data_IF_242196465956
#
_entry.id   IF_242196465956
#
_cell.length_a   1.000
_cell.length_b   1.000
_cell.length_c   1.000
_cell.angle_alpha   90.00
_cell.angle_beta   90.00
_cell.angle_gamma   90.00
#
_symmetry.space_group_name_H-M   'P 1'
#
loop_
_entity.id
_entity.type
_entity.pdbx_description
1 polymer ?
#
# COMPACT_ATOMS: atom_id res chain seq x y z
N UNK A 1 -15.34 10.14 -1.28
CA UNK A 1 -14.52 8.72 -2.00
C UNK A 1 -13.33 8.70 -1.99
N UNK A 2 -12.10 8.14 -1.20
CA UNK A 2 -10.77 7.47 -1.02
C UNK A 2 -10.85 6.94 -2.27
N UNK A 3 -9.25 6.80 -2.81
CA UNK A 3 -8.48 5.96 -3.56
C UNK A 3 -7.46 5.18 -3.09
N UNK A 4 -7.83 4.27 -2.96
CA UNK A 4 -6.55 3.60 -2.02
C UNK A 4 -6.13 2.85 -3.29
N UNK A 5 -4.47 2.98 -3.10
CA UNK A 5 -3.60 1.98 -3.65
C UNK A 5 -3.08 1.60 -2.82
N UNK A 6 -3.28 -0.57 -2.79
CA UNK A 6 -3.19 -1.73 -1.92
C UNK A 6 -2.33 -2.16 -3.04
N UNK A 7 -1.37 -3.65 -2.31
CA UNK A 7 -0.67 -4.50 -2.82
C UNK A 7 0.82 -4.69 -1.89
N UNK A 8 1.37 -5.30 -2.39
CA UNK A 8 3.09 -5.42 -1.58
C UNK A 8 3.71 -4.45 -1.50
N UNK A 9 4.40 -4.55 -0.84
CA UNK A 9 5.88 -3.69 -0.51
C UNK A 9 6.28 -3.71 -2.02
N UNK A 10 7.13 -2.40 -1.76
CA UNK A 10 7.46 -1.95 -3.46
C UNK A 10 6.86 -2.21 -4.93
N UNK A 11 5.66 -2.24 -4.63
CA UNK A 11 5.03 -2.02 -6.07
C UNK A 11 4.57 -0.37 -6.56
N UNK A 12 5.12 0.42 -5.52
CA UNK A 12 5.41 2.18 -6.05
C UNK A 12 3.74 2.71 -5.50
N UNK A 13 3.36 2.10 -4.22
CA UNK A 13 2.51 3.16 -4.09
C UNK A 13 2.40 4.65 -3.33
N UNK A 14 3.06 4.63 -3.34
CA UNK A 14 3.43 6.15 -2.72
C UNK A 14 4.11 7.34 -3.88
N UNK A 15 4.73 6.66 -4.50
CA UNK A 15 5.43 7.56 -5.94
C UNK A 15 3.87 7.40 -6.97
N UNK A 16 3.45 6.51 -6.57
CA UNK A 16 2.32 6.58 -7.95
C UNK A 16 0.92 7.72 -7.19
N UNK A 17 0.98 7.02 -5.95
CA UNK A 17 -0.13 8.37 -5.08
C UNK A 17 -0.07 9.26 -5.25
N UNK A 18 1.41 9.82 -5.16
CA UNK A 18 1.88 11.58 -5.27
C UNK A 18 1.61 12.37 -6.25
N UNK A 19 1.76 11.38 -7.31
CA UNK A 19 1.55 11.39 -9.20
C UNK A 19 0.10 11.76 -9.65
N UNK A 20 -0.67 10.61 -8.38
CA UNK A 20 -2.41 10.36 -8.98
C UNK A 20 -2.92 11.54 -8.28
N UNK A 21 -2.48 11.57 -6.89
CA UNK A 21 -3.30 12.75 -6.02
C UNK A 21 -3.23 14.31 -6.67
N UNK A 22 -2.03 14.50 -7.60
CA UNK A 22 -1.47 15.77 -8.27
C UNK A 22 -2.54 16.06 -9.08
N UNK A 23 -2.77 14.40 -10.21
CA UNK A 23 -3.63 14.80 -11.40
C UNK A 23 -4.96 14.65 -11.30
N UNK A 24 -5.64 14.06 -10.01
CA UNK A 24 -7.19 14.61 -9.60
C UNK A 24 -7.62 15.45 -8.56
N UNK A 25 -6.16 16.16 -8.46
CA UNK A 25 -6.28 17.45 -7.29
C UNK A 25 -6.74 16.80 -6.03
N UNK A 26 -6.54 16.02 -5.41
CA UNK A 26 -7.22 15.14 -4.29
C UNK A 26 -5.36 15.21 -2.96
N UNK A 27 -6.34 15.74 -2.00
CA UNK A 27 -4.71 15.11 -1.15
C UNK A 27 -4.14 13.50 -1.11
N UNK A 28 -3.15 14.03 -1.22
CA UNK A 28 -2.18 12.89 -0.80
C UNK A 28 -1.84 11.91 0.42
N UNK A 29 -2.32 11.15 1.12
CA UNK A 29 -2.12 9.88 2.59
C UNK A 29 -1.25 9.22 2.30
N UNK A 30 0.32 8.87 2.94
CA UNK A 30 0.91 7.85 3.29
C UNK A 30 0.79 7.40 4.80
N UNK A 31 0.09 6.00 4.56
CA UNK A 31 -0.47 5.69 6.09
C UNK A 31 0.64 5.53 6.44
N UNK A 32 1.83 4.57 6.25
CA UNK A 32 3.13 4.59 6.84
C UNK A 32 3.68 5.66 7.81
N UNK A 33 4.02 7.07 7.01
CA UNK A 33 4.39 8.39 7.08
C UNK A 33 3.40 8.58 8.73
N UNK A 34 2.21 8.75 8.08
CA UNK A 34 1.38 9.23 9.52
C UNK A 34 1.13 8.34 10.56
N UNK A 35 1.63 7.06 10.32
CA UNK A 35 1.94 6.06 11.70
C UNK A 35 3.22 6.74 12.46
N UNK A 36 3.87 6.76 11.27
CA UNK A 36 5.39 7.15 11.55
C UNK A 36 5.19 8.77 12.68
N UNK A 37 4.36 9.68 12.57
CA UNK A 37 3.91 10.94 12.76
C UNK A 37 3.46 10.52 13.94
N UNK A 38 2.33 9.85 14.34
CA UNK A 38 1.80 9.81 15.39
C UNK A 38 2.57 8.47 16.68
N UNK A 39 3.03 7.83 15.95
CA UNK A 39 4.09 6.92 17.11
C UNK A 39 5.16 8.07 17.54
N UNK A 40 5.51 8.50 16.69
CA UNK A 40 7.02 9.36 17.13
C UNK A 40 8.30 8.60 16.59
N UNK A 41 8.63 8.01 15.84
CA UNK A 41 8.90 6.89 15.59
C UNK A 41 8.73 5.95 14.51
N UNK A 42 9.78 5.44 13.74
CA UNK A 42 9.91 4.92 12.58
C UNK A 42 9.26 3.63 12.45
N UNK A 43 8.55 3.10 11.35
CA UNK A 43 7.91 1.69 12.07
C UNK A 43 8.38 0.34 11.74
N UNK A 44 9.85 0.74 11.85
CA UNK A 44 11.09 -0.41 12.38
C UNK A 44 10.44 -0.68 13.66
N UNK A 45 10.85 0.84 14.77
CA UNK A 45 11.59 1.13 15.66
C UNK A 45 9.72 0.59 16.25
N UNK A 46 8.30 0.98 15.94
CA UNK A 46 7.52 0.73 16.66
C UNK A 46 7.08 -0.87 16.24
N UNK A 47 7.29 -1.64 15.44
CA UNK A 47 7.58 -2.94 15.20
C UNK A 47 8.05 -3.45 17.06
N UNK A 48 9.56 -3.17 17.04
CA UNK A 48 10.61 -3.48 17.71
C UNK A 48 10.02 -3.31 19.61
N UNK A 49 9.72 -1.94 19.76
CA UNK A 49 8.92 -1.41 20.60
C UNK A 49 7.80 -1.93 21.06
N UNK A 50 6.74 -2.43 20.12
CA UNK A 50 5.08 -2.05 20.60
C UNK A 50 4.76 -3.88 19.75
N UNK A 51 5.21 -4.20 19.23
CA UNK A 51 4.61 -5.22 18.30
C UNK A 51 4.16 -4.88 17.23
N UNK A 52 3.94 -5.71 16.48
CA UNK A 52 2.93 -6.11 15.10
C UNK A 52 1.75 -5.59 15.46
N UNK A 53 0.98 -6.08 16.31
CA UNK A 53 -0.42 -6.06 16.57
C UNK A 53 -0.83 -4.41 16.82
N UNK A 54 -0.02 -4.34 17.93
CA UNK A 54 -0.17 -2.49 18.57
C UNK A 54 0.07 -1.93 16.24
N UNK A 55 1.35 -2.28 15.78
CA UNK A 55 0.91 -1.68 14.64
C UNK A 55 -0.61 -1.76 13.83
N UNK A 56 -0.84 -2.90 13.64
CA UNK A 56 -2.44 -2.82 12.98
C UNK A 56 -2.96 -2.26 13.21
N UNK A 57 -2.84 -2.06 14.82
CA UNK A 57 -4.27 -1.57 15.28
C UNK A 57 -3.78 0.33 14.37
N UNK A 58 -2.97 0.77 14.78
CA UNK A 58 -2.39 2.45 14.15
C UNK A 58 -2.61 2.17 12.78
N UNK A 59 -2.57 1.12 12.04
CA UNK A 59 -2.65 1.04 10.66
C UNK A 59 -4.42 1.64 10.38
N UNK A 60 -4.93 0.90 11.50
CA UNK A 60 -6.39 0.69 11.14
C UNK A 60 -7.25 1.68 11.48
N UNK A 61 -6.39 2.68 12.44
CA UNK A 61 -6.95 4.11 13.29
C UNK A 61 -6.53 5.00 12.40
N UNK A 62 -5.43 4.86 11.31
CA UNK A 62 -5.43 6.19 10.21
C UNK A 62 -6.00 6.11 9.30
N UNK A 63 -6.43 4.65 8.70
CA UNK A 63 -6.77 4.60 7.65
C UNK A 63 -8.52 4.76 7.83
N UNK A 64 -8.79 5.22 8.86
CA UNK A 64 -10.19 5.72 9.27
C UNK A 64 -10.30 7.52 9.23
N UNK A 65 -8.98 8.24 9.68
CA UNK A 65 -8.79 9.50 9.46
C UNK A 65 -9.37 10.12 8.24
N UNK A 66 -9.52 10.31 7.39
CA UNK A 66 -9.39 10.26 6.02
C UNK A 66 -10.27 10.35 4.93
N UNK A 67 -10.51 11.55 4.29
CA UNK A 67 -11.37 11.45 3.11
C UNK A 67 -11.51 11.80 1.77
N UNK A 68 -11.83 11.78 0.58
CA UNK A 68 -11.57 12.58 -0.32
C UNK A 68 -10.14 12.40 -0.93
N UNK A 69 -9.25 11.42 -0.48
CA UNK A 69 -7.85 11.53 -0.75
C UNK A 69 -6.98 10.05 -1.32
N UNK A 70 -6.35 10.30 -2.62
CA UNK A 70 -5.13 9.43 -2.76
C UNK A 70 -4.46 8.39 -1.26
N UNK A 71 -5.14 7.95 -0.86
CA UNK A 71 -4.38 7.17 0.15
C UNK A 71 -2.95 6.03 -0.48
N UNK A 72 -2.07 5.55 0.15
CA UNK A 72 -1.59 4.81 -0.34
C UNK A 72 -0.97 3.85 0.97
N UNK A 73 -1.63 2.61 1.01
CA UNK A 73 -1.74 1.68 2.09
C UNK A 73 -0.53 1.41 2.51
N UNK A 74 -0.41 0.50 3.80
CA UNK A 74 0.82 -0.17 3.63
C UNK A 74 0.47 -1.82 3.33
N UNK A 75 1.58 -2.75 2.95
CA UNK A 75 1.33 -4.02 2.61
C UNK A 75 0.16 -5.12 3.11
N UNK A 76 0.41 -4.52 4.68
CA UNK A 76 -0.34 -5.38 5.51
C UNK A 76 -1.59 -5.38 5.83
N UNK A 77 -2.36 -3.92 5.17
CA UNK A 77 -3.48 -3.17 5.63
C UNK A 77 -4.98 -4.20 5.40
N UNK A 78 -4.86 -5.38 3.96
CA UNK A 78 -5.65 -6.04 4.05
C UNK A 78 -5.86 -7.14 5.14
N UNK A 79 -4.84 -7.56 6.15
CA UNK A 79 -4.63 -8.41 6.97
C UNK A 79 -5.83 -8.56 7.78
N UNK A 80 -6.61 -7.60 8.08
CA UNK A 80 -7.69 -7.52 8.90
C UNK A 80 -8.93 -7.41 8.30
N UNK A 81 -10.22 -7.79 8.55
CA UNK A 81 -11.32 -8.02 7.67
C UNK A 81 -11.96 -6.68 7.61
N UNK A 82 -12.02 -5.55 9.19
CA UNK A 82 -12.57 -4.51 9.64
C UNK A 82 -11.76 -3.79 8.37
N UNK A 83 -10.49 -3.54 7.64
CA UNK A 83 -9.88 -2.65 7.28
C UNK A 83 -10.32 -2.88 5.70
N UNK A 84 -10.41 -3.92 5.26
CA UNK A 84 -11.33 -4.49 4.18
C UNK A 84 -12.63 -4.05 3.72
N UNK A 85 -13.36 -4.07 4.82
CA UNK A 85 -14.80 -3.43 4.56
C UNK A 85 -14.59 -2.33 4.70
N UNK A 86 -14.04 -1.66 5.26
CA UNK A 86 -13.98 0.05 5.87
C UNK A 86 -13.49 0.82 4.56
N UNK A 87 -12.83 0.10 3.47
CA UNK A 87 -11.88 0.28 2.29
C UNK A 87 -13.09 0.33 1.28
N UNK A 88 -13.51 -0.98 1.22
CA UNK A 88 -14.74 -1.15 0.05
C UNK A 88 -15.97 -0.18 0.01
N UNK A 89 -16.18 0.30 1.41
CA UNK A 89 -17.60 1.16 1.84
C UNK A 89 -16.78 2.65 1.19
N UNK A 90 -15.94 3.11 1.72
CA UNK A 90 -15.26 4.15 1.54
C UNK A 90 -14.25 4.98 0.59
N UNK A 91 -14.53 4.17 -0.48
CA UNK A 91 -13.76 4.39 -1.98
C UNK A 91 -13.29 3.27 -3.15
N UNK A 92 -12.50 3.76 -3.62
CA UNK A 92 -11.98 2.40 -4.78
C UNK A 92 -10.49 1.97 -4.80
N UNK A 93 -10.68 0.62 -4.56
CA UNK A 93 -9.54 0.22 -4.18
C UNK A 93 -8.75 -0.54 -5.47
N UNK A 94 -7.90 0.22 -5.76
CA UNK A 94 -6.55 -0.77 -6.74
C UNK A 94 -5.63 -1.39 -6.33
N UNK A 95 -5.78 -2.37 -6.21
CA UNK A 95 -4.31 -3.48 -6.44
C UNK A 95 -2.73 -3.09 -7.50
N UNK A 96 -2.34 -2.67 -7.09
CA UNK A 96 -0.95 -2.40 -7.74
C UNK A 96 -0.17 -3.94 -7.25
N UNK A 97 0.56 -4.06 -8.86
CA UNK A 97 1.26 -5.78 -8.66
C UNK A 97 2.33 -5.83 -9.48
N UNK A 98 3.77 -6.32 -9.74
CA UNK A 98 4.93 -5.84 -10.16
C UNK A 98 5.80 -7.64 -9.78
N UNK A 99 5.99 -7.95 -10.74
CA UNK A 99 6.81 -9.00 -10.68
C UNK A 99 7.68 -9.25 -9.39
N UNK A 100 7.93 -10.56 -8.82
CA UNK A 100 8.53 -11.16 -7.56
C UNK A 100 10.10 -10.46 -7.36
N UNK A 101 10.74 -10.74 -9.15
CA UNK A 101 12.15 -9.91 -9.58
C UNK A 101 12.38 -8.32 -9.26
N UNK A 102 10.92 -7.46 -9.71
CA UNK A 102 11.27 -6.68 -9.99
C UNK A 102 10.64 -5.75 -8.54
N UNK A 103 10.37 -6.46 -7.43
CA UNK A 103 9.51 -5.93 -5.94
C UNK A 103 11.15 -6.36 -5.81
N UNK A 104 11.71 -7.35 -5.41
CA UNK A 104 13.17 -7.74 -5.50
C UNK A 104 14.07 -6.99 -5.06
N UNK A 105 14.38 -6.48 -6.51
CA UNK A 105 15.27 -5.57 -7.08
C UNK A 105 15.20 -3.98 -6.37
N UNK A 106 13.70 -3.23 -6.16
CA UNK A 106 13.42 -2.55 -5.45
C UNK A 106 13.51 -2.52 -4.26
N UNK A 107 13.08 -3.35 -3.30
CA UNK A 107 13.63 -3.54 -2.42
C UNK A 107 14.76 -3.87 -1.61
N UNK A 108 15.56 -4.19 -2.15
CA UNK A 108 17.11 -3.95 -2.25
C UNK A 108 17.85 -2.77 -1.81
N UNK A 109 17.13 -1.89 -2.60
CA UNK A 109 17.67 -0.36 -2.72
C UNK A 109 17.44 0.19 -1.65
N UNK A 110 16.21 -0.52 -0.68
CA UNK A 110 15.35 0.36 0.21
C UNK A 110 15.79 -0.01 1.91
N UNK A 111 15.99 0.97 2.59
CA UNK A 111 16.43 0.30 3.87
C UNK A 111 15.55 -0.16 5.34
N UNK A 112 14.36 0.55 4.98
CA UNK A 112 13.13 0.79 5.69
C UNK A 112 12.08 -0.38 5.59
N UNK A 113 11.95 -2.12 5.51
CA UNK A 113 11.27 -2.55 5.66
C UNK A 113 11.21 -3.96 7.01
N UNK A 114 10.41 -3.77 8.00
CA UNK A 114 10.61 -4.68 8.50
C UNK A 114 10.85 -6.13 9.10
N UNK A 115 9.30 -6.66 8.24
CA UNK A 115 9.22 -8.10 7.84
C UNK A 115 10.37 -8.55 6.94
N UNK A 116 10.59 -7.79 6.36
CA UNK A 116 12.00 -8.52 5.05
C UNK A 116 13.50 -8.12 5.18
N UNK A 117 13.73 -6.97 6.52
CA UNK A 117 14.93 -6.61 6.89
C UNK A 117 16.45 -7.47 6.40
N UNK A 118 15.98 -8.77 6.41
CA UNK A 118 17.37 -9.50 6.28
C UNK A 118 17.07 -10.34 5.17
N UNK A 119 16.01 -10.57 4.71
CA UNK A 119 15.67 -11.41 3.29
C UNK A 119 14.99 -10.59 2.69
N UNK A 120 15.09 -10.16 1.70
CA UNK A 120 14.45 -9.53 0.33
C UNK A 120 14.58 -10.53 -0.98
N UNK A 121 14.39 -11.87 -0.54
CA UNK A 121 14.83 -13.07 -1.91
C UNK A 121 13.39 -12.81 -3.02
N UNK A 122 13.35 -13.45 -3.59
CA UNK A 122 11.35 -13.89 -4.50
C UNK A 122 10.80 -14.94 -4.05
N UNK A 123 12.22 -15.61 -3.23
CA UNK A 123 11.04 -16.78 -2.52
C UNK A 123 10.19 -16.21 -1.41
N UNK A 124 10.92 -15.27 -0.29
CA UNK A 124 9.92 -14.74 0.50
C UNK A 124 8.66 -13.92 0.33
N UNK A 125 9.23 -12.98 -0.92
CA UNK A 125 8.16 -12.28 -1.31
C UNK A 125 6.66 -12.84 -2.20
N UNK A 126 7.58 -13.87 -2.93
CA UNK A 126 6.26 -14.88 -3.52
C UNK A 126 5.49 -15.50 -2.34
N UNK A 127 5.91 -15.95 -1.05
CA UNK A 127 5.49 -16.38 0.40
C UNK A 127 4.66 -15.44 0.79
N UNK A 128 4.70 -14.41 1.32
CA UNK A 128 4.10 -13.40 1.30
C UNK A 128 2.67 -12.88 0.76
N UNK A 129 2.93 -12.94 -0.69
CA UNK A 129 2.16 -13.07 -1.61
C UNK A 129 1.42 -14.05 -1.50
N UNK A 130 1.73 -14.95 -1.92
CA UNK A 130 0.64 -16.45 -1.28
C UNK A 130 -0.39 -16.40 -0.19
N UNK A 131 0.23 -15.86 0.95
CA UNK A 131 -0.27 -15.73 2.04
C UNK A 131 -1.78 -14.67 1.94
N UNK A 132 -1.18 -13.18 1.41
CA UNK A 132 -2.32 -12.09 1.41
C UNK A 132 -2.68 -12.04 -0.32
N UNK A 133 -2.60 -12.82 -0.89
CA UNK A 133 -3.31 -12.53 -2.48
C UNK A 133 -4.94 -12.60 -2.92
N UNK A 134 -5.34 -13.63 -1.90
CA UNK A 134 -6.57 -13.57 -1.67
C UNK A 134 -7.67 -12.42 -0.94
N UNK A 135 -6.64 -12.09 0.13
CA UNK A 135 -7.40 -10.60 0.72
C UNK A 135 -7.30 -9.44 -0.31
N UNK A 136 -6.15 -9.43 -1.10
CA UNK A 136 -5.99 -7.93 -1.75
C UNK A 136 -7.31 -7.95 -2.64
N UNK A 137 -7.07 -9.38 -3.49
CA UNK A 137 -7.91 -9.71 -5.25
C UNK A 137 -9.66 -9.58 -4.48
N UNK A 138 -9.59 -9.59 -3.19
CA UNK A 138 -11.16 -9.43 -2.32
C UNK A 138 -11.13 -8.19 -2.03
N UNK A 139 -10.41 -7.43 -2.20
CA UNK A 139 -10.64 -5.78 -1.68
C UNK A 139 -10.78 -5.04 -2.93
N UNK A 140 -9.83 -5.36 -3.57
CA UNK A 140 -9.67 -4.45 -5.23
C UNK A 140 -10.70 -4.35 -5.87
N UNK A 141 -11.16 -3.21 -6.33
CA UNK A 141 -11.97 -3.24 -7.52
C UNK A 141 -11.86 -3.07 -8.69
N UNK A 142 -9.99 -3.23 -9.17
CA UNK A 142 -9.21 -3.53 -10.21
C UNK A 142 -7.91 -3.59 -9.85
N UNK A 143 -7.00 -4.15 -10.45
CA UNK A 143 -5.43 -4.04 -10.44
C UNK A 143 -4.84 -3.66 -11.82
N UNK A 144 -4.16 -3.36 -11.18
CA UNK A 144 -2.39 -2.41 -12.14
C UNK A 144 -1.66 -3.28 -12.32
N UNK A 145 -0.74 -3.68 -13.05
CA UNK A 145 0.45 -4.15 -13.75
C UNK A 145 1.09 -2.82 -13.00
N UNK A 146 2.24 -2.77 -12.44
CA UNK A 146 3.07 -1.55 -12.77
C UNK A 146 4.32 -1.74 -13.07
N UNK A 147 4.77 -3.20 -13.82
CA UNK A 147 6.02 -2.92 -14.60
C UNK A 147 6.60 -2.73 -15.78
N UNK A 148 7.20 -1.86 -16.32
CA UNK A 148 7.70 -1.50 -17.41
C UNK A 148 6.86 0.25 -17.64
N UNK A 149 6.05 0.48 -16.55
CA UNK A 149 5.53 1.71 -16.70
C UNK A 149 5.90 2.74 -15.76
N UNK A 150 6.30 4.03 -16.16
CA UNK A 150 6.39 5.01 -15.15
C UNK A 150 5.31 5.66 -14.29
N UNK A 151 5.07 6.25 -13.34
CA UNK A 151 3.61 7.05 -12.74
C UNK A 151 2.97 7.64 -13.29
N UNK A 152 3.41 8.56 -14.45
CA UNK A 152 2.48 9.42 -15.17
C UNK A 152 1.58 8.33 -15.84
N UNK A 153 2.00 7.57 -16.80
CA UNK A 153 1.63 6.19 -17.61
C UNK A 153 0.36 5.49 -16.79
N UNK A 154 0.71 4.98 -15.05
CA UNK A 154 0.17 4.48 -14.36
C UNK A 154 -1.16 5.31 -13.93
N UNK A 155 -1.07 6.68 -13.66
CA UNK A 155 -2.07 7.79 -13.45
C UNK A 155 -2.99 7.81 -14.36
N UNK A 156 -2.43 7.53 -15.51
CA UNK A 156 -3.35 8.02 -16.69
C UNK A 156 -4.35 6.55 -17.15
N UNK A 157 -3.75 5.60 -16.80
CA UNK A 157 -4.76 3.95 -16.48
C UNK A 157 -5.82 4.11 -15.61
N UNK A 158 -5.41 4.61 -14.66
CA UNK A 158 -5.99 4.89 -13.09
C UNK A 158 -7.49 5.61 -13.26
N UNK A 159 -6.73 6.82 -13.81
CA UNK A 159 -7.97 8.00 -14.06
C UNK A 159 -8.64 7.44 -15.07
N UNK A 160 -8.61 7.05 -16.23
CA UNK A 160 -9.14 5.84 -17.34
C UNK A 160 -10.55 5.10 -16.96
N UNK A 161 -10.05 4.01 -15.95
CA UNK A 161 -10.61 3.25 -15.34
C UNK A 161 -11.54 3.90 -14.47
N UNK A 162 -11.35 4.67 -13.72
CA UNK A 162 -12.22 4.91 -12.36
C UNK A 162 -13.76 6.00 -13.21
N UNK A 163 -13.01 6.24 -14.01
CA UNK A 163 -14.26 7.09 -15.41
C UNK A 163 -15.08 6.40 -16.20
N UNK A 164 -14.91 5.05 -16.50
CA UNK A 164 -15.38 4.41 -17.20
C UNK A 164 -16.45 4.07 -16.38
#
# INVERSE_FOLDING_TARGET
MNIYLIGMMGTGKSTLGKTLSKNMQKPFIDLDSEIEKTGGSSVSEIFDRDGEERFREMETEQLKQYSGSVVACGGGIVLKLENRHFIKENGIAILLTASMGELSQRLSDSDNRPLLANDITEEALTKLWLERQLDYLNTADFTIETGGKNPEELSEEIILRINS
#
